data_IF_931031071655
#
_entry.id   IF_931031071655
#
_cell.length_a   1.000
_cell.length_b   1.000
_cell.length_c   1.000
_cell.angle_alpha   90.00
_cell.angle_beta   90.00
_cell.angle_gamma   90.00
#
_symmetry.space_group_name_H-M   'P 1'
#
loop_
_entity.id
_entity.type
_entity.pdbx_description
1 polymer ?
#
# COMPACT_ATOMS: atom_id res chain seq x y z
N UNK A 1 -3.08 4.75 1.98
CA UNK A 1 -3.40 4.03 1.31
C UNK A 1 -3.11 4.49 -0.37
N UNK A 2 -3.90 5.74 -0.71
CA UNK A 2 -3.99 6.09 -2.17
C UNK A 2 -2.31 6.43 -2.10
N UNK A 3 -1.48 7.52 -1.47
CA UNK A 3 0.12 7.48 -1.39
C UNK A 3 1.22 6.75 -1.80
N UNK A 4 0.76 5.39 -1.33
CA UNK A 4 1.68 4.35 -1.79
C UNK A 4 1.15 3.45 -2.68
N UNK A 5 -0.03 3.74 -3.38
CA UNK A 5 -0.58 3.23 -4.93
C UNK A 5 -0.19 4.32 -5.90
N UNK A 6 -0.28 5.42 -5.43
CA UNK A 6 0.30 6.55 -6.61
C UNK A 6 1.81 6.14 -6.54
N UNK A 7 2.59 5.82 -5.58
CA UNK A 7 3.93 5.61 -5.93
C UNK A 7 4.05 4.36 -6.50
N UNK A 8 3.54 3.31 -6.24
CA UNK A 8 3.55 1.78 -7.16
C UNK A 8 3.41 1.73 -8.77
N UNK A 9 2.14 2.86 -8.81
CA UNK A 9 1.70 2.81 -9.97
C UNK A 9 2.58 3.12 -10.84
N UNK A 10 3.69 3.92 -10.79
CA UNK A 10 4.57 4.74 -11.65
C UNK A 10 6.33 3.39 -11.74
N UNK A 11 5.65 2.51 -11.25
CA UNK A 11 6.96 1.45 -11.24
C UNK A 11 6.21 0.20 -11.30
N UNK A 12 5.11 -0.30 -11.85
CA UNK A 12 4.19 -1.80 -11.82
C UNK A 12 2.70 -0.97 -12.25
N UNK A 13 2.43 -2.11 -13.27
CA UNK A 13 1.05 -2.16 -13.30
C UNK A 13 0.37 -3.02 -12.33
N UNK A 14 -1.12 -3.07 -12.47
CA UNK A 14 -1.78 -4.04 -11.34
C UNK A 14 -1.95 -3.40 -10.06
N UNK A 15 -2.03 -1.95 -9.69
CA UNK A 15 -1.99 -1.41 -8.30
C UNK A 15 -3.22 -0.81 -8.02
N UNK A 16 -3.83 -1.22 -6.83
CA UNK A 16 -4.90 -0.41 -6.99
C UNK A 16 -5.34 -0.01 -5.57
N UNK A 17 -5.94 0.45 -5.22
CA UNK A 17 -6.71 0.20 -3.14
C UNK A 17 -7.93 0.56 -3.29
N UNK A 18 -8.06 -1.06 -2.76
CA UNK A 18 -9.57 -1.44 -1.99
C UNK A 18 -9.97 -0.75 -0.59
N UNK A 19 -11.30 -0.88 -0.40
CA UNK A 19 -12.23 -1.03 -1.04
C UNK A 19 -12.60 -0.43 -2.17
N UNK A 20 -12.78 0.08 -3.31
CA UNK A 20 -13.43 0.48 -4.57
C UNK A 20 -14.47 1.23 -3.92
N UNK A 21 -15.11 2.50 -3.85
CA UNK A 21 -16.31 2.86 -3.29
C UNK A 21 -17.60 2.37 -4.53
N UNK A 22 -18.44 2.22 -3.03
CA UNK A 22 -19.61 1.36 -3.23
C UNK A 22 -19.30 -0.16 -3.47
N UNK A 23 -18.59 -0.91 -3.03
CA UNK A 23 -17.54 -2.27 -2.77
C UNK A 23 -17.23 -2.58 -1.73
N UNK A 24 -17.63 -3.29 -1.29
CA UNK A 24 -17.00 -4.30 0.11
C UNK A 24 -15.78 -5.02 -0.11
N UNK A 25 -15.10 -5.37 0.96
CA UNK A 25 -14.08 -5.56 1.64
C UNK A 25 -14.07 -7.27 0.90
N UNK A 26 -14.93 -8.02 0.91
CA UNK A 26 -14.88 -9.43 0.55
C UNK A 26 -15.41 -9.78 -1.38
N UNK A 27 -16.09 -8.37 -1.84
CA UNK A 27 -16.10 -8.44 -2.86
C UNK A 27 -14.36 -8.22 -3.91
N UNK A 28 -14.14 -7.57 -3.18
CA UNK A 28 -12.09 -7.49 -3.64
C UNK A 28 -11.76 -8.43 -3.70
N UNK A 29 -11.29 -9.25 -2.61
CA UNK A 29 -10.84 -10.42 -1.76
C UNK A 29 -11.34 -11.68 -2.67
N UNK A 30 -12.48 -11.82 -3.87
CA UNK A 30 -13.12 -12.55 -4.77
C UNK A 30 -11.68 -12.85 -5.76
N UNK A 31 -11.82 -11.53 -6.25
CA UNK A 31 -10.79 -11.54 -7.34
C UNK A 31 -8.94 -11.71 -7.38
N UNK A 32 -8.73 -11.81 -6.17
CA UNK A 32 -7.42 -11.80 -5.35
C UNK A 32 -6.92 -13.73 -5.40
N UNK A 33 -5.41 -13.90 -5.56
CA UNK A 33 -4.82 -15.19 -4.79
C UNK A 33 -3.50 -14.89 -4.85
N UNK A 34 -2.82 -16.54 -4.75
CA UNK A 34 -1.32 -16.70 -4.11
C UNK A 34 -0.27 -15.70 -4.92
N UNK A 35 -0.83 -15.24 -6.13
CA UNK A 35 0.21 -14.29 -6.75
C UNK A 35 -0.02 -12.87 -6.58
N UNK A 36 -1.08 -12.39 -5.94
CA UNK A 36 -1.51 -11.10 -5.53
C UNK A 36 -0.49 -10.55 -4.09
N UNK A 37 -0.89 -9.53 -3.43
CA UNK A 37 -0.59 -9.22 -2.59
C UNK A 37 -1.36 -7.77 -2.09
N UNK A 38 -2.08 -8.12 -1.07
CA UNK A 38 -2.59 -6.69 0.16
C UNK A 38 -1.78 -6.34 1.15
N UNK A 39 -1.28 -4.70 0.62
CA UNK A 39 -0.68 -3.77 1.82
C UNK A 39 -1.89 -3.10 2.40
N UNK A 40 -2.03 -3.72 3.49
CA UNK A 40 -2.77 -3.45 4.37
C UNK A 40 -2.48 -2.03 5.69
N UNK A 41 -2.65 -0.86 5.64
CA UNK A 41 -2.43 0.32 6.37
C UNK A 41 -3.31 0.48 7.48
N UNK A 42 -2.59 0.18 8.93
CA UNK A 42 -3.35 -0.54 9.87
C UNK A 42 -3.42 0.95 11.27
N UNK A 43 -3.45 2.08 10.95
CA UNK A 43 -2.76 3.33 11.83
C UNK A 43 -4.32 3.29 12.83
N UNK A 44 -3.78 3.60 13.62
CA UNK A 44 -4.85 4.06 14.96
C UNK A 44 -6.31 4.43 14.47
N UNK A 45 -7.84 4.25 15.75
CA UNK A 45 -8.89 4.43 14.91
C UNK A 45 -9.35 3.37 13.77
N UNK A 46 -8.92 1.58 13.92
CA UNK A 46 -9.04 0.89 12.81
C UNK A 46 -10.78 0.28 12.85
N UNK A 47 -11.50 0.33 11.81
CA UNK A 47 -12.99 -0.05 12.10
C UNK A 47 -12.83 -1.07 12.32
N UNK A 48 -13.93 -1.50 12.70
CA UNK A 48 -14.65 -2.84 13.50
C UNK A 48 -14.28 -4.08 12.88
N UNK A 49 -14.59 -3.95 11.14
CA UNK A 49 -13.94 -5.12 10.60
C UNK A 49 -12.77 -5.27 9.89
N UNK A 50 -12.06 -4.24 11.02
CA UNK A 50 -10.74 -4.42 10.25
C UNK A 50 -9.40 -5.63 10.75
N UNK A 51 -9.75 -6.50 11.74
CA UNK A 51 -8.81 -7.84 11.80
C UNK A 51 -9.99 -8.61 11.21
N UNK A 52 -10.88 -8.80 10.77
CA UNK A 52 -11.78 -9.99 10.04
C UNK A 52 -11.22 -9.64 8.52
N UNK A 53 -11.10 -8.06 8.13
CA UNK A 53 -10.30 -7.86 6.75
C UNK A 53 -9.11 -8.93 6.95
N UNK A 54 -8.51 -8.84 7.54
CA UNK A 54 -7.08 -9.72 7.34
C UNK A 54 -7.27 -11.19 7.69
N UNK A 55 -8.25 -11.61 7.91
CA UNK A 55 -8.62 -12.92 8.49
C UNK A 55 -9.12 -13.59 7.02
N UNK A 56 -9.79 -12.46 6.08
CA UNK A 56 -10.40 -12.66 4.70
C UNK A 56 -8.98 -12.95 3.96
N UNK A 57 -8.10 -11.90 3.76
CA UNK A 57 -6.99 -12.32 3.39
C UNK A 57 -6.16 -13.73 3.69
N UNK A 58 -6.18 -13.99 5.01
CA UNK A 58 -5.54 -15.49 5.09
C UNK A 58 -6.05 -16.64 4.80
N UNK A 59 -7.59 -16.42 4.68
CA UNK A 59 -8.34 -17.40 4.10
C UNK A 59 -8.07 -17.78 2.51
N UNK A 60 -8.96 -16.53 2.30
CA UNK A 60 -7.84 -16.49 0.99
C UNK A 60 -6.80 -16.99 0.38
N UNK A 61 -5.94 -17.12 1.11
CA UNK A 61 -4.33 -17.62 0.85
C UNK A 61 -3.48 -15.93 0.28
N UNK A 62 -4.21 -15.23 0.46
CA UNK A 62 -3.47 -14.02 -0.57
C UNK A 62 -2.35 -13.14 0.53
N UNK A 63 -1.27 -13.00 0.02
CA UNK A 63 -0.52 -12.52 0.69
C UNK A 63 -0.53 -11.35 1.21
N UNK A 64 0.01 -11.35 3.08
CA UNK A 64 -0.35 -9.99 3.30
C UNK A 64 0.62 -9.15 4.24
N UNK A 65 0.66 -8.15 3.68
CA UNK A 65 1.71 -7.00 4.52
C UNK A 65 0.83 -5.99 5.03
N UNK A 66 1.13 -5.95 6.41
CA UNK A 66 0.69 -5.33 7.56
C UNK A 66 1.49 -4.01 7.46
N UNK A 67 1.13 -3.04 7.82
CA UNK A 67 2.06 -1.63 8.01
C UNK A 67 1.31 -0.73 8.84
N UNK A 68 1.30 -0.75 10.29
CA UNK A 68 0.67 -0.38 11.15
C UNK A 68 1.58 -0.04 12.56
N UNK A 69 0.87 1.18 12.80
CA UNK A 69 1.60 1.38 14.55
C UNK A 69 1.62 0.19 15.59
N UNK A 70 2.40 0.59 16.81
CA UNK A 70 2.47 -0.87 17.36
C UNK A 70 1.43 -1.24 18.27
N UNK A 71 0.30 -0.42 18.63
CA UNK A 71 -1.12 -0.96 19.02
C UNK A 71 -1.34 -1.87 18.00
N UNK A 72 -1.24 -1.90 17.35
CA UNK A 72 -1.89 -3.42 16.27
C UNK A 72 -0.91 -4.57 15.86
N UNK A 73 0.00 -4.53 16.91
CA UNK A 73 1.16 -5.41 17.03
C UNK A 73 0.41 -6.81 17.38
N UNK A 74 -0.54 -6.90 18.01
CA UNK A 74 -1.49 -7.91 18.16
C UNK A 74 -1.85 -8.85 17.28
N UNK A 75 -1.96 -8.12 15.69
CA UNK A 75 -2.59 -8.64 14.55
C UNK A 75 -1.77 -8.50 13.54
N UNK A 76 -0.01 -8.83 14.04
CA UNK A 76 0.94 -9.15 12.79
C UNK A 76 0.77 -10.70 12.82
N UNK A 77 0.04 -11.48 13.19
CA UNK A 77 0.05 -13.03 13.25
C UNK A 77 -0.27 -13.31 12.28
N UNK A 78 -1.64 -12.48 11.28
CA UNK A 78 -2.56 -12.74 10.35
C UNK A 78 -1.47 -12.38 8.95
N UNK A 79 -0.13 -11.44 9.27
CA UNK A 79 0.06 -11.17 8.06
C UNK A 79 1.22 -11.79 7.96
N UNK A 80 2.07 -12.12 6.43
CA UNK A 80 3.07 -12.71 6.37
C UNK A 80 4.51 -11.82 6.46
N UNK A 81 4.25 -10.18 6.20
CA UNK A 81 5.37 -9.15 6.78
C UNK A 81 4.16 -8.49 7.39
N UNK A 82 5.00 -8.16 8.57
CA UNK A 82 4.87 -6.85 9.60
C UNK A 82 6.00 -6.28 9.40
N UNK A 83 5.42 -4.80 8.87
CA UNK A 83 6.22 -3.33 9.34
C UNK A 83 5.54 -2.39 10.46
N UNK A 84 6.08 -2.02 11.55
CA UNK A 84 5.80 -1.61 12.30
C UNK A 84 6.17 -0.08 12.43
N UNK A 85 5.48 1.12 12.29
CA UNK A 85 5.67 1.94 11.63
C UNK A 85 4.98 2.91 12.79
N UNK A 86 5.78 4.05 13.70
CA UNK A 86 5.15 4.06 14.89
C UNK A 86 4.14 6.21 14.42
N UNK A 87 3.43 6.20 14.90
CA UNK A 87 2.51 7.16 14.36
C UNK A 87 3.17 8.10 15.76
N UNK A 88 3.89 9.06 15.33
CA UNK A 88 4.23 9.98 16.59
C UNK A 88 3.45 10.92 17.01
N UNK A 89 3.20 11.90 18.23
CA UNK A 89 2.57 12.36 19.00
C UNK A 89 3.13 13.30 18.84
N UNK A 90 2.24 14.66 18.10
CA UNK A 90 2.48 16.23 18.27
C UNK A 90 1.23 16.81 18.36
N UNK A 91 0.98 17.08 19.41
CA UNK A 91 -0.26 17.75 20.05
C UNK A 91 -1.57 17.12 19.36
N UNK A 92 -2.73 17.52 19.36
CA UNK A 92 -3.94 16.93 19.20
C UNK A 92 -4.38 16.05 17.61
N UNK A 93 -3.13 15.66 17.14
CA UNK A 93 -2.90 15.07 16.22
C UNK A 93 -1.68 13.99 16.21
N UNK A 94 -1.77 12.87 15.58
CA UNK A 94 -1.00 11.87 15.25
C UNK A 94 0.11 12.66 13.88
N UNK A 95 1.86 12.54 14.19
CA UNK A 95 2.56 12.52 12.59
C UNK A 95 2.10 11.18 12.46
N UNK A 96 2.38 11.12 10.83
CA UNK A 96 2.50 10.41 10.03
C UNK A 96 3.79 10.63 9.22
N UNK A 97 4.42 11.34 9.60
CA UNK A 97 5.59 11.03 9.15
C UNK A 97 6.48 9.93 9.11
N UNK A 98 6.58 9.15 9.86
CA UNK A 98 6.94 7.67 9.56
C UNK A 98 6.25 7.02 7.99
N UNK A 99 5.01 7.14 8.79
CA UNK A 99 3.65 6.00 7.50
C UNK A 99 4.53 6.51 6.11
N UNK A 100 4.47 7.77 6.19
CA UNK A 100 5.00 8.45 4.42
C UNK A 100 6.35 7.94 4.28
N UNK A 101 7.07 7.71 4.78
CA UNK A 101 8.55 7.60 4.83
C UNK A 101 8.82 6.17 4.47
N UNK A 102 7.86 5.41 5.35
CA UNK A 102 7.80 4.01 4.81
C UNK A 102 7.75 3.63 3.63
N UNK A 103 5.94 4.21 3.44
CA UNK A 103 5.67 4.20 2.32
C UNK A 103 6.26 4.14 0.78
N UNK A 104 7.06 5.64 0.92
CA UNK A 104 8.55 5.83 -0.14
C UNK A 104 9.82 4.86 -0.33
N UNK A 105 10.26 4.81 1.19
CA UNK A 105 11.19 3.44 1.59
C UNK A 105 10.63 1.86 0.39
N UNK A 106 9.45 1.72 0.88
CA UNK A 106 9.14 1.08 -0.31
C UNK A 106 8.98 0.95 -0.94
N UNK A 107 8.30 1.57 -1.53
CA UNK A 107 8.46 2.36 -3.35
C UNK A 107 9.95 2.24 -4.23
N UNK A 108 10.50 2.62 -3.36
CA UNK A 108 11.95 2.98 -3.89
C UNK A 108 12.74 1.13 -3.77
N UNK A 109 12.69 0.72 -3.03
CA UNK A 109 12.75 -0.81 -2.51
C UNK A 109 11.87 -1.97 -4.50
N UNK A 110 10.91 -1.83 -4.16
CA UNK A 110 9.96 -2.14 -5.34
C UNK A 110 10.40 -1.46 -6.58
N UNK A 111 11.03 -0.21 -6.89
CA UNK A 111 11.98 -0.06 -8.16
C UNK A 111 12.90 -0.33 -8.03
N UNK A 112 14.35 -0.73 -7.17
CA UNK A 112 15.47 -1.18 -7.15
C UNK A 112 15.23 -2.34 -7.72
N UNK A 113 14.36 -3.34 -6.74
CA UNK A 113 13.84 -4.63 -7.17
C UNK A 113 13.49 -5.24 -8.94
N UNK A 114 12.50 -4.01 -8.97
CA UNK A 114 12.09 -4.62 -10.41
C UNK A 114 13.14 -4.21 -11.54
N UNK A 115 14.06 -3.85 -11.38
CA UNK A 115 15.47 -3.46 -12.13
C UNK A 115 14.45 -2.58 -13.62
N UNK A 116 15.20 -3.35 -14.62
CA UNK A 116 15.05 -2.72 -16.01
C UNK A 116 13.48 -2.48 -16.39
N UNK A 117 12.42 -3.91 -16.00
CA UNK A 117 11.10 -3.91 -15.91
C UNK A 117 10.24 -2.40 -15.17
N UNK A 118 10.63 -2.19 -13.82
CA UNK A 118 10.26 -1.32 -12.99
C UNK A 118 11.00 0.29 -13.55
N UNK A 119 11.83 0.37 -14.01
CA UNK A 119 12.86 1.42 -14.69
C UNK A 119 11.93 1.98 -16.07
N UNK A 120 11.77 0.85 -16.87
CA UNK A 120 11.10 1.11 -18.32
C UNK A 120 9.66 1.90 -17.89
N UNK A 121 8.89 1.14 -16.76
CA UNK A 121 7.45 1.41 -16.46
C UNK A 121 7.41 2.94 -15.79
N UNK A 122 8.88 3.54 -15.33
CA UNK A 122 8.63 5.37 -15.09
C UNK A 122 9.05 5.63 -16.10
N UNK A 123 9.78 5.52 -16.98
CA UNK A 123 9.90 5.72 -18.21
C UNK A 123 8.73 6.92 -18.87
N UNK A 124 7.72 5.06 -19.67
CA UNK A 124 7.09 5.42 -20.02
C UNK A 124 6.17 6.26 -19.52
N UNK A 125 5.43 6.47 -18.11
CA UNK A 125 5.32 7.33 -17.13
C UNK A 125 5.50 8.33 -17.58
N UNK A 126 6.79 9.03 -17.63
CA UNK A 126 7.44 10.32 -17.86
C UNK A 126 7.41 11.06 -19.25
N UNK A 127 7.66 10.01 -20.42
CA UNK A 127 7.20 10.13 -21.67
C UNK A 127 5.44 10.71 -21.69
N UNK A 128 4.68 10.01 -21.50
CA UNK A 128 2.98 10.17 -21.30
C UNK A 128 2.77 11.68 -20.81
N UNK A 129 3.44 11.54 -19.60
CA UNK A 129 3.09 13.48 -19.03
C UNK A 129 3.88 14.50 -19.68
N UNK A 130 5.34 14.32 -20.16
CA UNK A 130 5.68 15.00 -21.67
C UNK A 130 4.79 15.33 -22.67
N UNK A 131 4.07 14.61 -23.54
CA UNK A 131 2.77 14.20 -24.55
C UNK A 131 1.77 15.07 -24.10
N UNK A 132 1.37 14.95 -22.81
CA UNK A 132 0.26 15.61 -22.43
C UNK A 132 0.56 16.84 -21.98
N UNK A 133 1.94 17.10 -21.71
CA UNK A 133 2.17 18.49 -21.45
C UNK A 133 1.47 18.81 -19.66
N UNK A 134 1.54 17.86 -18.86
CA UNK A 134 1.24 18.03 -17.61
C UNK A 134 2.04 18.36 -16.65
N UNK A 135 3.56 18.49 -16.60
CA UNK A 135 4.17 18.54 -16.14
C UNK A 135 4.95 20.18 -16.84
N UNK A 136 5.01 21.26 -15.70
CA UNK A 136 6.02 22.38 -15.77
C UNK A 136 7.22 21.98 -15.31
N UNK A 137 7.99 21.76 -16.48
CA UNK A 137 9.49 21.33 -16.76
C UNK A 137 10.72 22.43 -16.25
N UNK A 138 10.12 23.96 -16.26
CA UNK A 138 11.38 25.07 -16.22
C UNK A 138 12.16 24.96 -17.09
#
# INVERSE_FOLDING_TARGET
ALHLRTQLQQIRDGVAVAPTPGQTVAEELTGLGPQDVVVVLGFRRRPRGFEEALKGCAEAQVPLILIADPSARHLAHHARHWIECPVGRSGAFGSYAAAFSTVAWLAGAVLGAGGATAAGHVDRATELFETLRELDLG
#
